data_IF_338470529363
#
_entry.id   IF_338470529363
#
_cell.length_a   1.000
_cell.length_b   1.000
_cell.length_c   1.000
_cell.angle_alpha   90.00
_cell.angle_beta   90.00
_cell.angle_gamma   90.00
#
_symmetry.space_group_name_H-M   'P 1'
#
loop_
_entity.id
_entity.type
_entity.pdbx_description
1 polymer ?
#
# COMPACT_ATOMS: atom_id res chain seq x y z
N UNK A 1 10.44 87.83 -1.29
CA UNK A 1 9.89 86.60 -1.97
C UNK A 1 10.60 85.67 -1.66
N UNK A 2 10.46 84.74 -1.21
CA UNK A 2 10.49 83.17 -1.38
C UNK A 2 9.80 82.20 -0.28
N UNK A 3 7.97 82.03 -0.50
CA UNK A 3 8.11 80.36 0.15
C UNK A 3 8.38 79.35 -0.59
N UNK A 4 9.14 78.63 0.57
CA UNK A 4 8.96 76.62 0.73
C UNK A 4 7.81 76.31 1.44
N UNK A 5 6.85 75.64 0.33
CA UNK A 5 5.90 74.70 1.02
C UNK A 5 6.75 73.32 1.13
N UNK A 6 5.93 72.58 1.95
CA UNK A 6 6.32 71.36 2.12
C UNK A 6 5.58 70.41 2.06
N UNK A 7 5.16 69.69 0.83
CA UNK A 7 3.74 68.65 0.64
C UNK A 7 4.04 67.34 1.11
N UNK A 8 3.14 67.21 2.31
CA UNK A 8 3.29 65.65 2.89
C UNK A 8 2.40 64.71 2.24
N UNK A 9 3.21 63.89 1.87
CA UNK A 9 2.59 62.78 0.55
C UNK A 9 2.14 61.79 1.13
N UNK A 10 0.81 61.39 1.38
CA UNK A 10 0.28 60.17 2.51
C UNK A 10 0.01 58.86 1.14
N UNK A 11 1.10 58.28 1.64
CA UNK A 11 1.05 56.87 1.23
C UNK A 11 0.12 55.78 1.38
N UNK A 12 -0.51 55.54 -0.11
CA UNK A 12 -1.36 54.53 0.57
C UNK A 12 -1.05 52.95 0.59
N UNK A 13 -0.84 52.83 1.60
CA UNK A 13 -0.53 50.87 1.55
C UNK A 13 -1.96 49.97 1.40
N UNK A 14 -1.58 49.55 0.11
CA UNK A 14 -2.30 48.80 -0.29
C UNK A 14 -1.98 47.18 0.13
N UNK A 15 -3.22 46.90 1.31
CA UNK A 15 -2.22 45.48 1.58
C UNK A 15 -3.24 44.25 0.97
N UNK A 16 -2.24 44.33 -0.01
CA UNK A 16 -2.93 42.71 -0.74
C UNK A 16 -3.32 41.68 -0.01
N UNK A 17 -4.48 41.18 0.65
CA UNK A 17 -5.14 40.00 1.78
C UNK A 17 -4.95 39.43 -0.12
N UNK A 18 -3.97 38.41 0.26
CA UNK A 18 -4.27 37.16 -0.52
C UNK A 18 -5.32 36.49 -0.34
N UNK A 19 -6.22 35.58 -0.88
CA UNK A 19 -7.15 34.65 -0.73
C UNK A 19 -6.47 33.42 0.35
N UNK A 20 -6.66 32.95 1.55
CA UNK A 20 -6.22 31.94 2.48
C UNK A 20 -7.72 31.27 2.19
N UNK A 21 -6.70 30.19 1.47
CA UNK A 21 -7.63 28.71 0.81
C UNK A 21 -7.61 28.16 2.10
N UNK A 22 -8.74 27.70 2.85
CA UNK A 22 -8.83 26.76 3.81
C UNK A 22 -8.51 25.32 3.18
N UNK A 23 -7.19 25.24 3.89
CA UNK A 23 -6.95 23.57 3.43
C UNK A 23 -7.49 22.16 4.36
N UNK A 24 -8.29 22.16 3.36
CA UNK A 24 -9.80 21.14 4.16
C UNK A 24 -9.02 20.02 4.35
N UNK A 25 -9.20 19.77 5.59
CA UNK A 25 -8.55 18.22 6.80
C UNK A 25 -8.85 17.30 5.64
N UNK A 26 -8.21 16.18 5.87
CA UNK A 26 -8.60 15.14 4.56
C UNK A 26 -7.57 14.05 5.35
N UNK A 27 -7.38 12.72 4.32
CA UNK A 27 -6.76 11.51 4.77
C UNK A 27 -6.28 11.35 3.12
N UNK A 28 -4.80 11.28 3.29
CA UNK A 28 -4.26 10.94 2.12
C UNK A 28 -3.27 10.30 1.96
N UNK A 29 -3.38 9.00 0.93
CA UNK A 29 -2.70 7.54 1.46
C UNK A 29 -1.84 7.12 -0.16
N UNK A 30 -1.00 6.86 -0.08
CA UNK A 30 -0.33 6.56 -1.24
C UNK A 30 -0.36 5.20 -0.67
N UNK A 31 -0.78 4.44 -2.06
CA UNK A 31 -1.16 2.71 -2.10
C UNK A 31 0.41 2.15 -2.14
N UNK A 32 1.14 1.95 -0.95
CA UNK A 32 1.97 0.83 -0.84
C UNK A 32 1.85 0.05 0.34
N UNK A 33 1.14 -1.50 -0.45
CA UNK A 33 1.09 -2.67 0.67
C UNK A 33 2.71 -2.58 1.37
N UNK A 34 2.31 -2.92 3.12
CA UNK A 34 3.35 -3.03 3.46
C UNK A 34 3.63 -4.36 3.17
N UNK A 35 5.22 -4.55 3.86
CA UNK A 35 5.90 -5.33 3.43
C UNK A 35 6.40 -6.18 4.68
N UNK A 36 6.38 -7.71 4.95
CA UNK A 36 7.68 -8.26 5.74
C UNK A 36 8.74 -8.06 6.06
N UNK A 37 9.56 -7.75 7.01
CA UNK A 37 11.09 -8.23 6.79
C UNK A 37 11.29 -9.95 6.84
N UNK A 38 11.73 -10.14 5.85
CA UNK A 38 12.28 -12.18 5.75
C UNK A 38 13.11 -12.54 6.88
N UNK A 39 13.91 -11.61 7.45
CA UNK A 39 15.12 -11.47 8.35
C UNK A 39 15.10 -10.58 9.41
N UNK A 40 15.40 -10.96 10.25
CA UNK A 40 15.78 -9.86 11.64
C UNK A 40 16.51 -8.59 11.33
N UNK A 41 17.32 -8.64 10.42
CA UNK A 41 18.01 -7.39 10.30
C UNK A 41 17.78 -6.27 9.05
N UNK A 42 16.34 -7.03 8.48
CA UNK A 42 16.34 -6.67 7.29
C UNK A 42 15.21 -5.44 7.05
N UNK A 43 14.81 -4.62 8.14
CA UNK A 43 13.77 -3.98 8.12
C UNK A 43 13.96 -3.10 6.96
N UNK A 44 15.26 -2.49 6.84
CA UNK A 44 15.59 -1.48 5.66
C UNK A 44 15.51 -2.37 4.01
N UNK A 45 15.66 -3.61 4.12
CA UNK A 45 15.85 -4.00 2.99
C UNK A 45 13.91 -4.20 2.16
N UNK A 46 12.72 -4.44 3.14
CA UNK A 46 11.84 -4.76 3.03
C UNK A 46 11.29 -2.83 2.73
N UNK A 47 11.75 -2.17 3.58
CA UNK A 47 10.83 -0.52 3.29
C UNK A 47 11.88 0.14 1.36
N UNK A 48 12.95 -0.52 1.54
CA UNK A 48 13.81 -0.52 0.25
C UNK A 48 12.63 -1.43 -1.13
N UNK A 49 12.58 -2.51 -0.65
CA UNK A 49 11.60 -3.33 -1.52
C UNK A 49 10.15 -2.11 -1.94
N UNK A 50 9.52 -1.60 -0.46
CA UNK A 50 7.92 -1.27 -0.74
C UNK A 50 8.63 0.04 -1.50
N UNK A 51 9.42 1.03 -1.65
CA UNK A 51 9.76 2.11 -2.02
C UNK A 51 10.50 1.80 -3.81
N UNK A 52 10.99 0.78 -3.93
CA UNK A 52 11.15 0.21 -5.48
C UNK A 52 9.96 -0.18 -6.27
N UNK A 53 8.68 -1.01 -5.89
CA UNK A 53 7.92 -1.42 -5.79
C UNK A 53 7.10 -0.02 -6.16
N UNK A 54 7.29 1.00 -5.48
CA UNK A 54 6.08 1.79 -5.54
C UNK A 54 6.93 2.66 -7.02
N UNK A 55 8.07 2.87 -6.95
CA UNK A 55 8.80 3.81 -8.53
C UNK A 55 9.04 2.16 -9.89
N UNK A 56 8.74 1.38 -10.03
CA UNK A 56 8.35 0.42 -10.88
C UNK A 56 10.21 -0.26 -11.35
N UNK A 57 11.09 0.22 -9.99
CA UNK A 57 11.96 -0.36 -10.00
C UNK A 57 12.13 -2.38 -9.70
N UNK A 58 12.52 -2.67 -10.94
CA UNK A 58 12.80 -3.89 -10.59
C UNK A 58 13.91 -4.73 -9.56
N UNK A 59 13.34 -6.18 -9.21
CA UNK A 59 14.19 -6.83 -8.38
C UNK A 59 15.22 -7.34 -9.22
N UNK A 60 16.12 -6.96 -8.82
CA UNK A 60 17.71 -7.23 -9.32
C UNK A 60 17.83 -9.32 -9.37
N UNK A 61 16.96 -10.19 -8.33
CA UNK A 61 16.85 -11.00 -8.35
C UNK A 61 14.95 -11.50 -8.54
N UNK A 62 15.18 -11.84 -9.18
CA UNK A 62 14.23 -12.46 -10.37
C UNK A 62 12.87 -13.39 -9.41
N UNK A 63 13.14 -13.70 -8.11
CA UNK A 63 12.20 -14.22 -7.44
C UNK A 63 12.34 -13.68 -5.57
N UNK A 64 13.20 -12.93 -5.22
CA UNK A 64 12.87 -12.42 -4.43
C UNK A 64 13.80 -10.54 -3.94
N UNK A 65 13.25 -9.94 -3.68
CA UNK A 65 13.56 -8.41 -3.66
C UNK A 65 14.21 -8.01 -2.57
N UNK A 66 14.29 -8.49 -1.41
CA UNK A 66 14.76 -8.85 -0.32
C UNK A 66 16.18 -8.66 0.07
N UNK A 67 16.54 -10.26 -0.61
CA UNK A 67 17.58 -10.79 -0.68
C UNK A 67 18.48 -10.48 -2.19
N UNK A 68 17.31 -9.77 -3.03
CA UNK A 68 17.64 -8.96 -4.46
C UNK A 68 19.02 -7.62 -4.20
N UNK A 69 18.12 -7.18 -3.03
CA UNK A 69 18.39 -5.45 -2.41
C UNK A 69 19.98 -5.84 -1.85
N UNK A 70 20.08 -7.15 -0.44
CA UNK A 70 21.19 -7.53 0.00
C UNK A 70 22.25 -8.35 -0.93
N UNK A 71 21.87 -8.89 -1.90
CA UNK A 71 23.02 -9.21 -2.59
C UNK A 71 23.74 -7.96 -3.80
N UNK A 72 23.05 -6.60 -3.38
CA UNK A 72 23.73 -5.44 -3.79
C UNK A 72 24.79 -5.22 -3.07
N UNK A 73 24.98 -5.40 -1.81
CA UNK A 73 26.62 -5.18 -1.16
C UNK A 73 27.48 -6.17 -0.60
N UNK A 74 28.62 -5.83 -0.89
CA UNK A 74 29.85 -6.67 -1.43
C UNK A 74 29.59 -8.13 -0.76
N UNK A 75 29.32 -7.71 0.96
CA UNK A 75 29.52 -9.14 1.82
C UNK A 75 28.20 -10.18 1.12
N UNK A 76 27.59 -9.89 0.52
CA UNK A 76 26.61 -10.56 0.11
C UNK A 76 26.30 -11.24 -1.86
N UNK A 77 27.23 -10.69 -2.25
CA UNK A 77 27.00 -10.52 -3.65
C UNK A 77 27.45 -11.80 -4.06
N UNK A 78 26.70 -12.52 -5.00
CA UNK A 78 26.75 -14.13 -5.07
C UNK A 78 26.43 -15.49 -4.38
N UNK A 79 25.75 -14.83 -3.24
CA UNK A 79 25.20 -15.69 -2.43
C UNK A 79 23.61 -15.97 -2.65
N UNK A 80 23.20 -17.00 -3.13
CA UNK A 80 21.95 -17.19 -4.49
C UNK A 80 20.61 -17.85 -3.35
N UNK A 81 20.61 -17.24 -2.34
CA UNK A 81 19.53 -17.48 -1.14
C UNK A 81 19.39 -16.64 -0.23
N UNK A 82 20.37 -15.87 -0.04
CA UNK A 82 20.91 -14.81 1.26
C UNK A 82 20.55 -15.37 2.70
N UNK A 83 20.52 -16.64 2.50
CA UNK A 83 20.29 -17.18 4.33
C UNK A 83 21.41 -16.88 4.88
N UNK A 84 22.84 -16.68 4.37
CA UNK A 84 23.92 -16.42 5.28
C UNK A 84 24.10 -14.27 5.10
N UNK A 85 22.85 -13.64 4.91
CA UNK A 85 22.86 -12.65 4.63
C UNK A 85 22.25 -12.04 5.66
N UNK A 86 21.78 -11.93 7.14
CA UNK A 86 21.28 -10.89 7.69
C UNK A 86 22.19 -10.22 8.10
N UNK A 87 22.26 -9.08 7.72
CA UNK A 87 23.47 -7.62 7.58
C UNK A 87 22.32 -6.87 7.82
N UNK A 88 22.72 -5.61 8.95
CA UNK A 88 21.88 -4.25 9.26
C UNK A 88 22.51 -3.69 8.22
N UNK A 89 21.77 -3.16 7.83
CA UNK A 89 22.18 -1.28 6.58
C UNK A 89 22.96 -0.87 7.02
N UNK A 90 23.47 -0.31 8.76
CA UNK A 90 24.51 -0.04 8.78
C UNK A 90 24.61 1.29 8.85
N UNK A 91 24.64 2.37 8.20
CA UNK A 91 24.57 4.02 8.31
C UNK A 91 23.35 4.31 7.54
N UNK A 92 23.47 5.39 7.40
CA UNK A 92 22.07 6.55 6.73
C UNK A 92 22.47 6.98 5.05
N UNK A 93 24.23 6.61 5.28
CA UNK A 93 24.87 6.52 3.64
C UNK A 93 24.69 5.37 2.83
N UNK A 94 24.73 4.27 3.70
CA UNK A 94 24.19 2.87 2.96
C UNK A 94 22.95 2.69 2.72
N UNK A 95 22.22 2.93 3.34
CA UNK A 95 20.22 3.37 2.93
C UNK A 95 20.25 4.34 1.79
N UNK A 96 21.14 5.60 1.52
CA UNK A 96 20.93 6.55 0.56
C UNK A 96 22.04 5.83 -0.66
N UNK A 97 22.38 5.32 -0.55
CA UNK A 97 23.39 4.33 -2.06
C UNK A 97 22.44 3.06 -2.35
N UNK A 98 21.66 2.44 -1.37
CA UNK A 98 20.77 1.44 -1.85
C UNK A 98 19.55 1.95 -2.67
N UNK A 99 19.05 3.44 -2.22
CA UNK A 99 17.97 3.83 -2.74
C UNK A 99 18.64 4.73 -4.24
N UNK A 100 20.04 5.04 -3.87
CA UNK A 100 20.20 5.38 -5.80
C UNK A 100 21.04 4.58 -6.65
N UNK A 101 21.62 3.35 -5.82
CA UNK A 101 22.39 2.56 -7.18
C UNK A 101 21.66 1.52 -7.09
N UNK A 102 20.72 1.16 -6.57
CA UNK A 102 19.82 -0.71 -6.67
C UNK A 102 19.62 -0.37 -8.16
N UNK A 103 18.66 1.13 -8.66
CA UNK A 103 17.71 0.38 -9.43
C UNK A 103 18.85 0.19 -11.65
N UNK A 104 20.07 0.94 -11.08
CA UNK A 104 21.33 0.92 -12.05
C UNK A 104 21.86 -0.49 -12.04
N UNK A 105 21.53 -1.84 -11.11
CA UNK A 105 21.76 -2.81 -10.53
C UNK A 105 20.97 -3.44 -11.28
N UNK A 106 19.59 -2.92 -11.07
CA UNK A 106 18.15 -4.36 -11.12
C UNK A 106 18.37 -3.66 -12.73
N UNK A 107 18.48 -3.41 -13.54
CA UNK A 107 18.37 -2.77 -15.16
C UNK A 107 19.47 -3.61 -15.51
N UNK A 108 20.71 -4.31 -14.99
CA UNK A 108 21.68 -5.17 -15.98
C UNK A 108 21.41 -5.86 -16.52
N UNK A 109 19.83 -6.60 -16.59
CA UNK A 109 19.57 -8.03 -17.28
C UNK A 109 18.22 -7.54 -18.06
N UNK A 110 17.79 -6.46 -18.10
CA UNK A 110 16.31 -6.35 -18.10
C UNK A 110 15.45 -4.77 -18.80
N UNK A 111 14.31 -5.07 -19.51
CA UNK A 111 13.56 -3.81 -20.55
C UNK A 111 13.15 -2.63 -19.57
N UNK A 112 13.41 -2.89 -18.09
CA UNK A 112 13.07 -1.60 -17.03
C UNK A 112 14.00 -1.02 -17.53
N UNK A 113 13.47 0.57 -18.49
CA UNK A 113 13.73 1.73 -18.78
C UNK A 113 15.09 2.50 -17.49
N UNK A 114 15.36 3.38 -18.09
CA UNK A 114 16.47 4.36 -17.37
C UNK A 114 16.13 4.73 -15.70
N UNK A 115 15.43 4.44 -15.25
CA UNK A 115 14.70 4.62 -13.81
C UNK A 115 16.33 5.12 -12.90
N UNK A 116 16.29 5.89 -12.35
CA UNK A 116 16.97 6.18 -11.52
C UNK A 116 16.42 7.44 -10.14
N UNK A 117 16.29 6.51 -8.64
CA UNK A 117 15.98 7.11 -7.43
C UNK A 117 17.16 8.30 -7.10
N UNK A 118 16.65 9.28 -6.12
CA UNK A 118 17.05 10.45 -5.53
C UNK A 118 16.02 10.31 -4.35
N UNK A 119 16.90 11.04 -3.20
CA UNK A 119 16.08 11.47 -2.19
C UNK A 119 17.43 12.54 -1.36
N UNK A 120 16.91 13.13 -0.70
CA UNK A 120 17.25 13.86 0.47
C UNK A 120 17.13 13.17 1.85
N UNK A 121 18.22 13.36 2.61
CA UNK A 121 18.18 13.11 4.29
C UNK A 121 18.48 13.80 4.99
N UNK A 122 17.98 13.77 6.05
CA UNK A 122 18.01 14.94 7.20
C UNK A 122 18.13 13.85 8.89
N UNK A 123 18.53 15.04 9.37
CA UNK A 123 18.24 14.30 11.23
C UNK A 123 16.96 14.85 11.35
N UNK A 124 16.59 14.20 12.85
CA UNK A 124 15.32 14.11 13.11
C UNK A 124 14.41 13.98 12.69
N UNK A 125 12.71 14.37 12.47
CA UNK A 125 11.52 14.08 11.68
C UNK A 125 11.66 15.12 10.80
N UNK A 126 10.80 15.12 10.01
CA UNK A 126 9.60 15.87 9.40
C UNK A 126 8.78 16.98 10.45
N UNK A 127 8.52 18.40 9.91
CA UNK A 127 7.32 18.74 10.75
C UNK A 127 6.23 18.84 9.72
N UNK A 128 5.15 18.99 10.39
CA UNK A 128 3.43 18.07 10.22
C UNK A 128 3.34 18.62 8.38
N UNK A 129 3.82 19.75 8.35
CA UNK A 129 3.66 20.52 6.84
C UNK A 129 4.15 20.09 5.51
N UNK A 130 5.08 19.58 6.19
CA UNK A 130 6.55 18.75 5.21
C UNK A 130 5.92 17.26 5.18
N UNK A 131 5.53 16.80 5.94
CA UNK A 131 4.42 15.41 6.10
C UNK A 131 3.67 15.97 5.03
N UNK A 132 2.88 16.27 5.01
CA UNK A 132 1.85 16.58 4.22
C UNK A 132 2.32 17.18 2.74
N UNK A 133 2.95 17.79 2.84
CA UNK A 133 3.69 18.07 1.42
C UNK A 133 4.43 16.82 0.64
N UNK A 134 5.23 16.05 1.15
CA UNK A 134 5.38 15.01 0.93
C UNK A 134 4.51 14.01 0.11
N UNK A 135 3.82 13.86 1.08
CA UNK A 135 2.64 12.71 0.63
C UNK A 135 1.93 13.07 -0.43
N UNK A 136 0.83 14.32 -0.32
CA UNK A 136 0.66 14.99 -1.16
C UNK A 136 1.06 15.43 -2.65
N UNK A 137 2.26 15.14 -2.74
CA UNK A 137 3.27 15.32 -4.01
C UNK A 137 3.68 13.51 -5.01
N UNK A 138 3.05 12.65 -3.62
CA UNK A 138 2.65 11.87 -4.05
C UNK A 138 4.63 10.60 -3.73
N UNK A 139 5.21 11.29 -2.71
CA UNK A 139 6.51 10.24 -2.33
C UNK A 139 6.30 9.97 -0.66
N UNK A 140 6.94 8.82 -0.59
CA UNK A 140 6.73 8.17 0.73
C UNK A 140 7.73 9.12 1.88
N UNK A 141 7.57 8.85 2.69
CA UNK A 141 9.05 8.80 3.32
C UNK A 141 9.64 8.08 4.47
N UNK A 142 10.93 7.65 4.22
CA UNK A 142 11.51 6.85 4.96
C UNK A 142 11.86 7.35 6.10
N UNK A 143 11.37 6.49 7.58
CA UNK A 143 11.84 7.26 8.55
C UNK A 143 12.74 6.36 9.47
N UNK A 144 13.63 6.22 9.70
CA UNK A 144 14.63 5.77 10.71
C UNK A 144 14.22 5.89 11.83
N UNK A 145 14.11 4.99 12.99
CA UNK A 145 13.24 4.89 13.90
C UNK A 145 13.96 4.15 15.03
N UNK A 146 13.85 4.40 16.73
CA UNK A 146 14.24 3.63 17.63
C UNK A 146 13.16 3.43 18.67
N UNK A 147 12.58 2.77 18.56
CA UNK A 147 11.37 1.94 19.71
C UNK A 147 11.75 2.31 21.07
N UNK A 148 10.77 2.18 21.45
CA UNK A 148 11.52 2.12 23.44
C UNK A 148 11.43 0.43 23.57
N UNK A 149 12.49 0.27 24.20
CA UNK A 149 12.75 -0.91 24.20
C UNK A 149 14.35 -1.61 23.82
N UNK A 150 14.62 -0.68 22.78
CA UNK A 150 16.44 -0.90 22.23
C UNK A 150 17.41 0.23 22.59
N UNK A 151 18.77 -0.73 23.08
CA UNK A 151 19.63 0.24 24.04
C UNK A 151 20.42 1.13 23.96
N UNK A 152 20.46 1.64 22.52
CA UNK A 152 21.28 2.68 22.08
C UNK A 152 20.90 4.20 21.39
N UNK A 153 20.86 4.95 22.07
CA UNK A 153 20.28 6.65 21.82
C UNK A 153 21.29 7.14 20.29
N UNK A 154 20.42 7.85 19.68
CA UNK A 154 20.63 8.15 18.66
C UNK A 154 21.84 7.69 17.31
N UNK A 155 21.06 6.25 17.48
CA UNK A 155 21.18 5.52 16.21
C UNK A 155 19.81 5.00 15.97
N UNK A 156 19.64 4.86 14.45
CA UNK A 156 18.43 4.48 14.18
C UNK A 156 18.35 2.61 13.80
N UNK A 157 17.69 2.19 15.12
CA UNK A 157 17.73 1.08 15.32
C UNK A 157 16.91 0.24 13.58
N UNK A 158 15.90 0.83 13.87
CA UNK A 158 14.99 0.14 12.59
C UNK A 158 14.28 1.59 11.67
N UNK A 159 13.98 0.83 10.21
CA UNK A 159 13.34 1.61 9.50
C UNK A 159 11.85 1.18 9.16
N UNK A 160 10.94 2.29 8.83
CA UNK A 160 9.83 2.23 8.43
C UNK A 160 9.18 3.25 7.43
N UNK A 161 8.37 3.37 6.60
CA UNK A 161 8.10 4.22 5.32
C UNK A 161 6.40 4.58 5.93
N UNK A 162 6.38 5.98 6.56
CA UNK A 162 5.29 6.76 6.49
C UNK A 162 5.09 6.60 4.40
N UNK A 163 3.65 6.36 4.69
CA UNK A 163 2.99 6.53 3.40
C UNK A 163 1.56 7.23 3.25
N UNK A 164 1.04 7.92 4.65
CA UNK A 164 -0.22 8.69 4.22
C UNK A 164 -0.37 9.23 5.55
N UNK A 165 -1.06 10.18 5.51
CA UNK A 165 -1.59 11.03 7.10
C UNK A 165 -2.71 11.19 7.09
N UNK A 166 -3.81 10.56 8.44
CA UNK A 166 -4.88 11.57 8.40
C UNK A 166 -4.70 12.74 9.22
N UNK A 167 -5.15 14.40 8.91
CA UNK A 167 -5.67 15.03 9.64
C UNK A 167 -7.63 15.93 9.74
N UNK A 168 -8.16 14.77 9.48
CA UNK A 168 -10.21 15.31 9.66
C UNK A 168 -9.93 15.10 11.25
N UNK A 169 -9.66 14.76 12.31
CA UNK A 169 -9.75 14.98 13.94
C UNK A 169 -9.34 16.17 14.30
N UNK A 170 -8.21 17.31 13.71
CA UNK A 170 -7.62 18.13 13.76
C UNK A 170 -6.08 17.76 14.59
N UNK A 171 -5.77 16.46 15.00
CA UNK A 171 -4.61 15.71 15.16
C UNK A 171 -3.72 15.34 13.80
N UNK A 172 -2.92 15.33 13.47
CA UNK A 172 -1.93 14.42 12.60
C UNK A 172 -2.21 13.24 12.68
N UNK A 173 -2.30 12.48 12.41
CA UNK A 173 -2.21 11.06 12.70
C UNK A 173 -1.22 10.20 10.85
N UNK A 174 -0.33 9.34 11.30
CA UNK A 174 0.44 9.00 10.35
C UNK A 174 0.01 8.09 9.74
N UNK A 175 0.33 7.32 8.25
CA UNK A 175 -0.03 6.24 7.88
C UNK A 175 1.53 5.69 7.86
N UNK A 176 1.29 4.27 8.61
CA UNK A 176 2.89 4.00 8.33
C UNK A 176 3.21 2.57 8.21
N UNK A 177 3.67 2.04 7.31
CA UNK A 177 4.18 0.32 6.92
C UNK A 177 5.51 0.26 7.58
N UNK A 178 5.18 -0.70 8.91
CA UNK A 178 6.54 -1.11 9.72
C UNK A 178 6.92 -2.44 9.06
N UNK A 179 8.05 -3.04 8.79
CA UNK A 179 7.84 -4.07 8.25
C UNK A 179 8.48 -5.38 9.58
N UNK A 180 8.26 -5.04 10.09
CA UNK A 180 8.44 -5.47 11.85
C UNK A 180 7.38 -6.54 12.31
N UNK A 181 7.30 -7.80 12.03
CA UNK A 181 6.00 -8.63 12.51
C UNK A 181 5.74 -8.65 13.97
N UNK A 182 5.35 -7.51 14.43
CA UNK A 182 4.99 -7.10 16.06
C UNK A 182 3.90 -8.01 16.69
N UNK A 183 3.53 -8.28 15.10
CA UNK A 183 1.93 -9.68 15.83
C UNK A 183 2.20 -10.61 15.60
N UNK A 184 3.50 -11.11 15.31
CA UNK A 184 3.79 -12.62 15.41
C UNK A 184 3.76 -13.19 16.63
N UNK A 185 3.75 -14.29 17.43
CA UNK A 185 3.96 -14.58 18.57
C UNK A 185 5.10 -14.60 19.24
N UNK A 186 6.59 -15.06 18.40
CA UNK A 186 7.56 -15.29 18.26
C UNK A 186 7.81 -13.82 18.72
N UNK A 187 7.27 -12.51 18.59
CA UNK A 187 8.03 -11.11 19.07
C UNK A 187 7.05 -10.59 20.19
N UNK A 188 6.15 -11.62 20.24
CA UNK A 188 5.09 -10.65 21.97
C UNK A 188 6.05 -9.81 22.98
N UNK A 189 7.20 -10.46 23.29
CA UNK A 189 7.26 -10.13 24.31
C UNK A 189 8.29 -8.66 24.23
N UNK A 190 8.25 -8.62 22.63
CA UNK A 190 8.90 -6.93 22.69
C UNK A 190 8.07 -5.82 22.55
N UNK A 191 7.08 -6.09 22.79
CA UNK A 191 5.37 -5.40 22.64
C UNK A 191 5.59 -4.46 21.13
N UNK A 192 4.17 -4.47 20.63
CA UNK A 192 4.24 -3.30 19.72
C UNK A 192 4.72 -1.94 20.20
N UNK A 193 5.39 -0.72 19.94
CA UNK A 193 5.37 0.22 19.72
C UNK A 193 4.86 1.68 19.62
N UNK A 194 3.40 0.86 18.42
CA UNK A 194 2.48 1.30 18.25
C UNK A 194 1.13 1.52 19.53
N UNK A 195 0.97 0.34 20.44
CA UNK A 195 -0.07 0.59 21.19
C UNK A 195 0.00 1.41 22.17
N UNK A 196 -0.81 1.88 23.10
CA UNK A 196 -1.88 1.18 23.06
C UNK A 196 -2.63 2.27 22.22
N UNK A 197 -2.44 3.46 21.63
CA UNK A 197 -3.19 4.66 21.53
C UNK A 197 -3.32 4.21 19.35
N UNK A 198 -3.67 2.91 19.36
CA UNK A 198 -3.62 2.69 17.59
C UNK A 198 -4.77 2.44 17.25
N UNK A 199 -5.57 2.73 16.06
CA UNK A 199 -6.23 2.32 15.15
C UNK A 199 -5.76 1.90 13.88
N UNK A 200 -5.46 0.03 14.80
CA UNK A 200 -4.92 -0.88 14.09
C UNK A 200 -5.31 -0.93 12.34
N UNK A 201 -4.41 -0.59 11.07
CA UNK A 201 -5.82 -0.82 10.14
C UNK A 201 -5.82 -2.32 10.47
N UNK A 202 -7.16 -2.76 10.15
CA UNK A 202 -7.96 -3.96 10.65
C UNK A 202 -7.38 -5.27 10.40
N UNK A 203 -6.42 -5.57 9.54
CA UNK A 203 -5.37 -6.73 9.05
C UNK A 203 -3.98 -5.83 9.72
N UNK A 204 -3.77 -6.72 10.54
CA UNK A 204 -2.28 -6.71 10.91
C UNK A 204 -1.59 -7.33 9.77
N UNK A 205 -0.73 -6.51 8.75
CA UNK A 205 -0.44 -6.43 7.76
C UNK A 205 0.93 -5.88 7.33
N UNK A 206 1.17 -5.09 8.66
CA UNK A 206 2.44 -4.38 9.05
C UNK A 206 2.01 -3.16 8.63
N UNK A 207 0.97 -2.26 8.23
CA UNK A 207 0.85 -1.01 8.27
C UNK A 207 -0.22 -0.80 9.97
N UNK A 208 0.00 0.82 10.37
CA UNK A 208 -0.18 1.28 11.68
C UNK A 208 -0.50 2.70 11.32
N UNK A 209 -1.59 2.82 12.15
CA UNK A 209 -2.28 4.66 12.25
C UNK A 209 -1.35 5.25 13.61
N UNK A 210 -0.77 6.34 14.11
CA UNK A 210 -0.21 6.66 14.86
C UNK A 210 -0.19 8.13 14.66
N UNK A 211 -0.62 8.77 15.94
CA UNK A 211 -0.15 10.36 15.81
C UNK A 211 1.28 10.88 15.93
N UNK A 212 1.01 12.21 15.31
CA UNK A 212 2.21 12.16 14.70
C UNK A 212 3.05 12.32 16.01
N UNK A 213 2.91 13.44 17.15
CA UNK A 213 4.17 13.51 18.36
C UNK A 213 4.10 12.07 18.65
N UNK A 214 3.38 11.63 18.73
CA UNK A 214 4.06 9.95 19.48
C UNK A 214 4.83 9.26 18.52
N UNK A 215 4.86 9.10 16.95
CA UNK A 215 5.77 8.78 16.26
C UNK A 215 6.70 9.67 16.46
N UNK A 216 7.17 10.84 16.38
CA UNK A 216 8.66 11.46 16.52
C UNK A 216 8.73 11.31 18.07
N UNK A 217 8.25 11.24 19.08
CA UNK A 217 8.91 11.54 20.68
C UNK A 217 8.85 10.38 21.16
N UNK A 218 8.08 9.14 20.70
CA UNK A 218 7.94 7.77 21.51
C UNK A 218 8.85 6.76 20.82
N UNK A 219 8.07 6.78 19.20
CA UNK A 219 8.64 5.83 18.34
C UNK A 219 10.37 6.13 18.22
N UNK A 220 10.50 7.57 18.88
CA UNK A 220 11.85 8.48 18.40
C UNK A 220 12.67 8.00 16.72
N UNK A 221 11.58 9.33 15.86
CA UNK A 221 12.29 9.41 14.63
C UNK A 221 13.14 9.95 14.46
N UNK A 222 14.00 9.82 14.63
CA UNK A 222 15.67 10.26 14.48
C UNK A 222 16.37 10.59 13.64
N UNK A 223 15.86 10.10 12.35
CA UNK A 223 16.55 10.00 10.26
C UNK A 223 15.09 10.34 9.70
N UNK A 224 15.34 11.08 8.46
CA UNK A 224 14.38 11.10 7.53
C UNK A 224 15.15 11.16 6.32
N UNK A 225 14.84 10.05 5.02
CA UNK A 225 14.71 10.38 3.66
C UNK A 225 13.78 10.68 3.35
N UNK A 226 13.63 11.94 2.60
CA UNK A 226 12.66 12.23 1.72
C UNK A 226 12.49 13.13 0.46
N UNK A 227 11.58 13.29 0.22
CA UNK A 227 11.95 13.95 -1.67
C UNK A 227 12.72 13.28 -2.40
N UNK A 228 11.99 11.57 -1.84
CA UNK A 228 12.28 10.69 -2.88
C UNK A 228 11.85 11.28 -4.80
N UNK A 229 12.33 11.19 -5.47
CA UNK A 229 12.27 11.54 -6.74
C UNK A 229 12.57 10.30 -8.03
N UNK A 230 11.67 10.20 -8.90
CA UNK A 230 12.24 9.66 -9.75
C UNK A 230 12.61 9.94 -11.23
N UNK A 231 13.34 9.68 -11.54
CA UNK A 231 14.17 10.29 -13.21
C UNK A 231 14.12 8.90 -14.16
N UNK A 232 13.35 9.02 -15.18
CA UNK A 232 13.64 7.62 -16.39
C UNK A 232 12.21 7.37 -17.05
N UNK A 233 12.54 6.76 -17.99
CA UNK A 233 11.38 6.19 -19.11
C UNK A 233 10.33 4.83 -18.00
N UNK A 234 10.92 4.87 -17.44
CA UNK A 234 10.09 3.41 -16.54
C UNK A 234 9.96 3.89 -14.78
N UNK A 235 9.55 5.45 -14.70
CA UNK A 235 9.07 6.05 -13.43
C UNK A 235 7.50 6.37 -14.03
N UNK A 236 6.92 5.68 -12.76
CA UNK A 236 5.30 6.61 -12.66
C UNK A 236 5.01 7.60 -13.00
N UNK A 237 4.58 8.00 -14.08
CA UNK A 237 3.96 9.52 -14.47
C UNK A 237 3.51 10.81 -13.58
N UNK A 238 4.20 11.92 -13.07
CA UNK A 238 3.63 12.04 -11.72
C UNK A 238 2.46 12.48 -11.52
N UNK A 239 1.25 12.33 -12.37
CA UNK A 239 0.36 11.95 -12.17
C UNK A 239 -0.61 10.69 -11.24
N UNK A 240 0.38 9.82 -10.76
CA UNK A 240 0.14 9.05 -9.65
C UNK A 240 -0.54 9.73 -8.32
N UNK A 241 -1.45 10.82 -8.66
CA UNK A 241 -2.11 11.50 -7.78
C UNK A 241 -2.34 10.25 -6.29
N UNK A 242 -1.85 10.68 -5.54
CA UNK A 242 -2.75 10.67 -4.01
C UNK A 242 -4.26 10.58 -4.01
N UNK A 243 -4.80 9.16 -4.57
CA UNK A 243 -6.13 9.58 -5.40
C UNK A 243 -6.89 9.85 -3.71
N UNK A 244 -7.50 11.37 -3.65
CA UNK A 244 -8.12 12.05 -3.13
C UNK A 244 -9.72 11.99 -4.27
N UNK A 245 -10.42 10.45 -4.19
CA UNK A 245 -11.60 11.00 -4.80
C UNK A 245 -11.73 10.10 -6.12
N UNK A 246 -10.81 8.79 -6.45
CA UNK A 246 -11.94 7.95 -7.14
C UNK A 246 -13.18 8.16 -7.08
N UNK A 247 -14.13 9.00 -8.05
CA UNK A 247 -15.54 9.19 -8.62
C UNK A 247 -15.67 7.25 -9.61
N UNK A 248 -16.12 6.92 -8.35
CA UNK A 248 -16.06 5.70 -9.00
C UNK A 248 -16.33 5.24 -10.99
N UNK A 249 -15.75 4.53 -11.37
CA UNK A 249 -15.96 3.93 -12.52
C UNK A 249 -17.74 3.38 -12.70
N UNK A 250 -18.56 3.27 -12.80
CA UNK A 250 -19.86 2.44 -12.85
C UNK A 250 -19.60 1.02 -13.07
N UNK A 251 -20.05 0.44 -11.45
CA UNK A 251 -19.94 -0.97 -11.10
C UNK A 251 -20.13 -1.63 -12.23
N UNK A 252 -20.82 -1.69 -13.04
CA UNK A 252 -21.16 -1.81 -14.81
C UNK A 252 -20.12 -2.34 -15.64
N UNK A 253 -19.38 -0.95 -15.59
CA UNK A 253 -18.05 -0.79 -16.12
C UNK A 253 -17.03 -1.37 -15.89
N UNK A 254 -16.80 -1.65 -14.57
CA UNK A 254 -16.22 -2.62 -13.36
C UNK A 254 -16.41 -4.23 -13.89
N UNK A 255 -17.17 -4.50 -13.56
CA UNK A 255 -17.35 -6.14 -14.30
C UNK A 255 -17.74 -6.26 -15.59
N UNK A 256 -18.15 -5.48 -16.54
CA UNK A 256 -18.07 -5.61 -17.59
C UNK A 256 -16.69 -5.70 -17.89
N UNK A 257 -15.84 -5.12 -17.84
CA UNK A 257 -14.23 -4.84 -17.87
C UNK A 257 -13.68 -6.48 -17.38
N UNK A 258 -14.06 -6.71 -16.06
CA UNK A 258 -13.51 -8.13 -15.37
C UNK A 258 -13.58 -8.71 -16.38
N UNK A 259 -15.39 -9.59 -16.58
CA UNK A 259 -15.68 -10.51 -17.63
C UNK A 259 -15.24 -10.57 -18.37
N UNK A 260 -14.64 -9.22 -19.38
CA UNK A 260 -13.91 -9.60 -21.08
C UNK A 260 -12.96 -9.86 -20.73
N UNK A 261 -12.48 -9.08 -19.54
CA UNK A 261 -10.61 -9.72 -19.40
C UNK A 261 -10.71 -11.33 -18.84
N UNK A 262 -11.91 -11.93 -18.29
CA UNK A 262 -11.44 -13.13 -17.84
C UNK A 262 -11.30 -14.65 -18.32
N UNK A 263 -11.85 -14.47 -19.77
CA UNK A 263 -11.23 -15.36 -21.31
C UNK A 263 -9.13 -14.95 -21.81
N UNK A 264 -8.87 -14.09 -20.87
CA UNK A 264 -7.64 -13.72 -20.92
C UNK A 264 -6.56 -13.39 -19.89
N UNK A 265 -7.11 -14.53 -18.44
CA UNK A 265 -6.63 -14.80 -17.49
C UNK A 265 -6.13 -13.64 -16.80
N UNK A 266 -7.00 -12.19 -17.10
CA UNK A 266 -7.33 -11.08 -16.69
C UNK A 266 -5.52 -10.58 -16.88
N UNK A 267 -5.02 -10.73 -17.91
CA UNK A 267 -3.50 -10.20 -18.14
C UNK A 267 -4.36 -8.35 -18.72
N UNK A 268 -5.48 -8.07 -19.10
CA UNK A 268 -5.40 -6.67 -19.46
C UNK A 268 -6.08 -6.16 -17.97
N UNK A 269 -6.43 -6.71 -17.50
CA UNK A 269 -6.67 -5.43 -16.47
C UNK A 269 -5.22 -5.50 -15.22
N UNK A 270 -4.02 -6.34 -15.39
CA UNK A 270 -3.07 -6.36 -14.14
C UNK A 270 -2.22 -4.91 -14.31
N UNK A 271 -2.14 -4.42 -13.97
CA UNK A 271 -1.15 -2.98 -13.58
C UNK A 271 -0.64 -3.00 -12.62
N UNK A 272 0.50 -2.19 -12.51
CA UNK A 272 1.61 -2.02 -11.66
C UNK A 272 2.31 -3.34 -11.12
N UNK A 273 2.83 -3.76 -9.88
CA UNK A 273 3.80 -4.73 -9.43
C UNK A 273 3.04 -5.86 -9.37
N UNK A 274 3.98 -7.07 -9.67
CA UNK A 274 4.04 -8.31 -9.43
C UNK A 274 3.87 -8.66 -8.16
N UNK A 275 3.53 -9.27 -6.92
CA UNK A 275 3.84 -9.81 -6.06
C UNK A 275 3.65 -11.19 -5.78
N UNK A 276 4.81 -11.91 -5.55
CA UNK A 276 4.75 -13.34 -5.53
C UNK A 276 4.98 -13.92 -4.11
N UNK A 277 3.60 -14.43 -3.41
CA UNK A 277 3.68 -15.04 -2.41
C UNK A 277 3.88 -16.50 -2.26
N UNK A 278 3.88 -17.01 -1.35
CA UNK A 278 3.85 -18.75 -0.95
C UNK A 278 2.17 -19.17 -1.65
N UNK A 279 1.07 -18.48 -2.20
CA UNK A 279 0.31 -18.80 -2.90
C UNK A 279 0.42 -18.04 -4.25
N UNK A 280 0.97 -18.00 -4.51
CA UNK A 280 1.43 -17.63 -6.22
C UNK A 280 1.45 -16.10 -6.44
N UNK A 281 1.42 -15.41 -7.82
CA UNK A 281 1.65 -14.49 -7.97
C UNK A 281 0.63 -13.77 -8.15
N UNK A 282 0.69 -12.32 -7.57
CA UNK A 282 -0.71 -11.35 -7.54
C UNK A 282 -0.25 -10.39 -7.96
N UNK A 283 -1.49 -9.59 -8.93
CA UNK A 283 -0.77 -8.27 -9.38
C UNK A 283 -2.04 -7.16 -8.71
N UNK A 284 -1.69 -6.11 -8.86
CA UNK A 284 -2.92 -4.91 -9.20
C UNK A 284 -3.56 -4.44 -10.18
N UNK A 285 -5.28 -4.71 -10.27
CA UNK A 285 -6.06 -4.28 -11.17
C UNK A 285 -6.49 -2.78 -11.44
N UNK A 286 -6.55 -2.46 -13.06
CA UNK A 286 -6.52 -1.04 -13.08
C UNK A 286 -8.01 -0.93 -12.84
N UNK A 287 -8.77 -1.57 -12.23
CA UNK A 287 -10.22 -1.72 -11.85
C UNK A 287 -10.26 -1.81 -11.04
N UNK A 288 -10.95 -1.12 -9.82
CA UNK A 288 -11.77 -1.59 -8.34
C UNK A 288 -13.42 -1.27 -8.53
N UNK A 289 -13.78 -2.31 -7.69
CA UNK A 289 -15.17 -2.13 -7.18
C UNK A 289 -15.37 -1.40 -5.99
N UNK A 290 -16.59 -0.12 -6.03
CA UNK A 290 -16.83 0.84 -5.11
C UNK A 290 -16.99 0.34 -3.91
N UNK A 291 -15.70 0.84 -2.69
CA UNK A 291 -15.93 0.38 -1.63
C UNK A 291 -15.46 -0.89 -1.33
N UNK A 292 -14.44 -1.30 -2.04
CA UNK A 292 -13.56 -2.30 -2.16
C UNK A 292 -12.38 -1.49 -1.64
N UNK A 293 -12.02 -2.49 -0.22
CA UNK A 293 -10.63 -1.80 0.35
C UNK A 293 -9.69 -2.06 -0.60
N UNK A 294 -9.73 -3.26 -0.84
CA UNK A 294 -8.59 -3.94 -2.01
C UNK A 294 -9.28 -4.68 -3.31
N UNK A 295 -8.54 -4.54 -4.39
CA UNK A 295 -8.54 -5.50 -5.53
C UNK A 295 -7.23 -5.92 -5.81
N UNK A 296 -7.54 -7.46 -6.24
CA UNK A 296 -5.95 -8.00 -7.02
C UNK A 296 -6.50 -9.09 -8.13
N UNK A 297 -5.51 -8.89 -9.02
CA UNK A 297 -5.79 -10.19 -10.16
C UNK A 297 -4.85 -11.16 -9.30
N UNK A 298 -4.94 -12.47 -9.57
CA UNK A 298 -4.14 -13.88 -9.58
C UNK A 298 -4.22 -14.82 -10.70
N UNK A 299 -2.94 -15.23 -10.92
CA UNK A 299 -2.23 -15.83 -11.53
C UNK A 299 -2.92 -17.19 -11.89
N UNK A 300 -3.11 -18.86 -12.46
CA UNK A 300 -3.32 -19.57 -12.31
C UNK A 300 -2.30 -20.53 -11.64
N UNK A 301 -1.62 -20.03 -10.84
CA UNK A 301 -0.93 -20.94 -10.20
C UNK A 301 -1.10 -21.95 -9.31
N UNK A 302 -2.53 -21.69 -8.25
CA UNK A 302 -3.21 -22.64 -7.66
C UNK A 302 -4.14 -23.63 -8.62
N UNK A 303 -4.97 -24.37 -7.92
CA UNK A 303 -5.86 -25.32 -8.23
C UNK A 303 -7.07 -24.72 -9.24
N UNK A 304 -7.25 -23.38 -8.49
CA UNK A 304 -8.38 -22.55 -8.71
C UNK A 304 -8.12 -21.33 -9.88
N UNK A 305 -7.67 -21.59 -10.76
CA UNK A 305 -7.42 -20.61 -11.99
C UNK A 305 -6.92 -19.63 -11.64
N UNK A 306 -7.10 -18.58 -12.37
CA UNK A 306 -6.76 -17.36 -12.50
C UNK A 306 -8.26 -16.70 -11.90
N UNK A 307 -7.53 -15.48 -10.75
CA UNK A 307 -9.09 -14.81 -10.19
C UNK A 307 -8.66 -13.44 -9.83
N UNK A 308 -9.29 -12.84 -10.18
CA UNK A 308 -10.05 -11.28 -9.88
C UNK A 308 -10.88 -11.34 -9.05
N UNK A 309 -9.80 -10.70 -7.70
CA UNK A 309 -11.03 -10.38 -6.71
C UNK A 309 -11.07 -9.38 -5.49
N UNK A 310 -12.16 -8.81 -5.30
CA UNK A 310 -11.87 -7.32 -3.86
C UNK A 310 -12.09 -7.80 -2.89
N UNK A 311 -11.63 -7.36 -2.02
CA UNK A 311 -11.61 -7.34 -0.35
C UNK A 311 -12.54 -6.06 -0.05
N UNK A 312 -13.61 -6.60 0.91
CA UNK A 312 -14.52 -5.26 1.69
C UNK A 312 -14.43 -5.73 3.21
N UNK A 313 -13.86 -5.13 3.72
CA UNK A 313 -13.84 -5.87 5.88
C UNK A 313 -14.88 -4.31 6.43
N UNK A 314 -15.67 -5.08 7.26
CA UNK A 314 -16.92 -4.75 8.04
C UNK A 314 -16.52 -5.19 9.57
N UNK A 315 -17.08 -4.05 10.61
CA UNK A 315 -16.67 -4.26 12.06
C UNK A 315 -17.16 -5.21 12.58
N UNK A 316 -18.22 -5.66 11.93
CA UNK A 316 -18.75 -6.90 12.82
C UNK A 316 -19.73 -7.67 11.59
N UNK A 317 -20.42 -8.27 11.93
CA UNK A 317 -21.42 -9.29 10.77
C UNK A 317 -22.56 -8.34 10.41
N UNK A 318 -23.02 -7.93 11.29
CA UNK A 318 -24.49 -6.99 11.10
C UNK A 318 -24.33 -6.07 10.03
N UNK A 319 -23.12 -5.61 10.20
CA UNK A 319 -22.59 -4.27 9.18
C UNK A 319 -22.52 -5.07 7.87
N UNK A 320 -21.72 -6.47 7.62
CA UNK A 320 -21.11 -7.03 6.55
C UNK A 320 -22.85 -7.25 5.87
N UNK A 321 -23.73 -8.24 6.90
CA UNK A 321 -24.95 -8.53 6.25
C UNK A 321 -25.70 -7.32 5.61
N UNK A 322 -25.59 -6.22 6.34
CA UNK A 322 -26.60 -4.77 5.45
C UNK A 322 -25.47 -4.57 4.36
N UNK A 323 -24.25 -4.52 4.17
CA UNK A 323 -23.52 -4.06 3.70
C UNK A 323 -23.26 -4.75 2.02
N UNK A 324 -23.27 -6.69 2.18
CA UNK A 324 -23.64 -7.40 1.35
C UNK A 324 -25.29 -7.05 0.46
N UNK A 325 -26.28 -6.90 0.99
CA UNK A 325 -27.65 -6.34 0.33
C UNK A 325 -27.71 -5.53 -0.76
N UNK A 326 -26.37 -4.50 -0.46
CA UNK A 326 -26.06 -3.14 -1.54
C UNK A 326 -25.38 -3.45 -2.74
N UNK A 327 -23.90 -4.48 -2.11
CA UNK A 327 -23.51 -4.86 -3.56
C UNK A 327 -23.55 -5.71 -4.01
N UNK A 328 -24.41 -6.97 -3.44
CA UNK A 328 -25.57 -7.90 -4.15
C UNK A 328 -26.39 -7.71 -5.74
N UNK A 329 -27.09 -5.99 -4.75
CA UNK A 329 -27.86 -5.41 -5.67
C UNK A 329 -27.58 -4.36 -6.79
N UNK A 330 -26.14 -4.20 -6.65
CA UNK A 330 -25.26 -3.19 -7.54
C UNK A 330 -24.66 -4.16 -8.37
N UNK A 331 -24.28 -5.44 -8.01
CA UNK A 331 -23.94 -6.28 -9.09
C UNK A 331 -24.71 -7.05 -9.97
N UNK A 332 -26.04 -6.98 -8.99
CA UNK A 332 -27.11 -7.64 -10.21
C UNK A 332 -27.34 -6.95 -11.31
N UNK A 333 -27.90 -5.14 -10.96
CA UNK A 333 -27.76 -4.23 -12.00
C UNK A 333 -26.88 -4.37 -12.80
N UNK A 334 -25.27 -4.68 -12.76
CA UNK A 334 -24.39 -4.58 -13.52
C UNK A 334 -23.80 -6.07 -14.42
N UNK A 335 -24.49 -6.90 -14.03
CA UNK A 335 -24.50 -8.20 -14.90
C UNK A 335 -25.27 -8.20 -16.48
N UNK A 336 -24.10 -8.74 -17.50
CA UNK A 336 -24.68 -8.74 -18.55
C UNK A 336 -25.69 -9.40 -18.93
N UNK A 337 -26.42 -9.04 -20.17
CA UNK A 337 -27.74 -10.28 -20.43
C UNK A 337 -26.93 -11.56 -20.58
N UNK A 338 -28.00 -12.17 -20.14
CA UNK A 338 -27.98 -13.79 -19.90
C UNK A 338 -27.28 -14.67 -19.18
N UNK A 339 -26.89 -13.72 -17.71
CA UNK A 339 -26.56 -14.16 -16.70
C UNK A 339 -27.44 -14.50 -15.70
N UNK A 340 -27.41 -15.72 -14.75
CA UNK A 340 -28.14 -16.14 -13.67
C UNK A 340 -27.47 -16.36 -12.67
N UNK A 341 -28.57 -14.91 -11.94
CA UNK A 341 -27.75 -14.65 -10.11
C UNK A 341 -28.57 -15.44 -9.36
N UNK A 342 -27.91 -16.00 -8.44
CA UNK A 342 -28.84 -16.49 -7.64
C UNK A 342 -28.05 -16.06 -6.05
N UNK A 343 -29.15 -15.85 -5.06
CA UNK A 343 -28.52 -15.34 -3.99
C UNK A 343 -28.34 -16.95 -2.88
N UNK A 344 -27.58 -16.89 -2.63
CA UNK A 344 -27.05 -17.90 -1.02
C UNK A 344 -27.07 -17.23 0.02
N UNK A 345 -27.45 -18.46 0.88
CA UNK A 345 -26.81 -18.06 2.82
C UNK A 345 -26.66 -19.44 3.26
N UNK A 346 -25.29 -20.13 2.32
CA UNK A 346 -24.67 -21.49 2.80
C UNK A 346 -23.72 -21.11 3.70
N UNK A 347 -23.57 -21.67 4.51
CA UNK A 347 -21.98 -21.54 5.36
C UNK A 347 -21.31 -22.85 5.16
N UNK A 348 -19.97 -22.82 5.15
CA UNK A 348 -18.86 -23.83 5.21
C UNK A 348 -18.06 -23.48 6.57
N UNK A 349 -18.09 -24.49 7.41
CA UNK A 349 -17.30 -24.49 8.83
C UNK A 349 -15.89 -24.60 8.69
N UNK A 350 -14.96 -24.44 8.67
CA UNK A 350 -13.80 -24.37 9.71
C UNK A 350 -13.27 -24.54 11.21
N UNK A 351 -11.95 -24.62 10.96
CA UNK A 351 -11.43 -24.63 12.62
C UNK A 351 -11.08 -23.26 12.47
N UNK A 352 -11.07 -22.35 11.56
CA UNK A 352 -10.22 -21.76 11.59
C UNK A 352 -11.25 -20.13 11.47
N UNK A 353 -12.44 -20.13 10.46
CA UNK A 353 -13.11 -19.34 10.01
C UNK A 353 -14.38 -20.34 9.56
N UNK A 354 -15.48 -19.63 9.46
CA UNK A 354 -16.49 -19.70 8.90
C UNK A 354 -16.91 -18.92 7.31
N UNK A 355 -16.73 -19.98 6.54
CA UNK A 355 -17.05 -19.09 4.88
C UNK A 355 -18.97 -19.13 4.80
N UNK A 356 -19.33 -18.32 4.14
CA UNK A 356 -20.88 -17.93 4.07
C UNK A 356 -20.67 -17.43 2.89
N UNK A 357 -20.84 -18.18 1.76
CA UNK A 357 -21.99 -17.86 0.23
C UNK A 357 -23.02 -17.17 0.47
N UNK A 358 -22.46 -15.77 -0.21
CA UNK A 358 -23.79 -14.92 -0.23
C UNK A 358 -24.57 -14.51 -1.43
N UNK A 359 -24.00 -15.23 -2.58
CA UNK A 359 -24.50 -14.83 -4.07
C UNK A 359 -23.12 -15.54 -5.27
N UNK A 360 -23.63 -16.03 -5.82
CA UNK A 360 -23.08 -16.15 -7.35
C UNK A 360 -24.01 -16.06 -8.71
N UNK A 361 -23.41 -15.63 -9.66
CA UNK A 361 -23.69 -15.16 -10.61
C UNK A 361 -22.94 -16.08 -11.70
N UNK A 362 -23.44 -16.62 -12.79
CA UNK A 362 -23.28 -17.40 -13.58
C UNK A 362 -23.54 -17.38 -15.23
N UNK A 363 -22.87 -17.75 -16.11
CA UNK A 363 -23.53 -17.49 -18.04
C UNK A 363 -23.38 -19.01 -18.37
N UNK A 364 -24.83 -19.60 -18.22
CA UNK A 364 -24.80 -21.39 -18.92
C UNK A 364 -24.24 -21.06 -20.18
N UNK A 365 -23.26 -21.95 -20.30
CA UNK A 365 -22.79 -22.75 -20.85
C UNK A 365 -20.74 -21.61 -21.38
N UNK A 366 -20.95 -20.92 -19.96
CA UNK A 366 -19.71 -20.62 -19.52
C UNK A 366 -18.98 -21.10 -18.49
N UNK A 367 -18.02 -21.42 -18.50
CA UNK A 367 -17.07 -21.62 -17.22
C UNK A 367 -16.29 -20.75 -16.23
N UNK A 368 -17.41 -19.58 -16.27
CA UNK A 368 -17.31 -18.05 -15.62
C UNK A 368 -18.16 -18.40 -14.36
N UNK A 369 -17.70 -17.69 -13.21
CA UNK A 369 -18.64 -17.59 -11.85
C UNK A 369 -18.48 -16.29 -11.43
N UNK A 370 -19.45 -15.25 -10.83
CA UNK A 370 -19.09 -14.11 -10.31
C UNK A 370 -18.71 -14.49 -8.72
N UNK A 371 -18.65 -14.60 -7.59
CA UNK A 371 -19.18 -15.15 -6.30
C UNK A 371 -18.43 -13.87 -5.34
N UNK A 372 -19.73 -13.92 -4.65
CA UNK A 372 -19.47 -13.30 -2.98
C UNK A 372 -20.01 -13.68 -1.71
N UNK A 373 -18.79 -13.69 -1.10
CA UNK A 373 -18.84 -14.73 0.09
C UNK A 373 -18.41 -14.00 1.44
N UNK A 374 -18.57 -14.36 2.76
CA UNK A 374 -17.89 -13.81 3.56
C UNK A 374 -16.95 -14.97 4.29
N UNK A 375 -16.07 -14.26 4.94
CA UNK A 375 -14.70 -14.77 5.69
C UNK A 375 -14.95 -14.63 7.30
N UNK A 376 -15.48 -15.06 7.68
CA UNK A 376 -15.85 -14.62 9.24
C UNK A 376 -14.63 -15.48 10.50
N UNK A 377 -13.41 -14.36 10.52
CA UNK A 377 -12.49 -15.04 11.46
C UNK A 377 -12.79 -15.57 12.83
N UNK A 378 -13.22 -16.56 13.06
CA UNK A 378 -13.65 -16.76 14.74
C UNK A 378 -12.80 -16.31 15.98
N UNK A 379 -11.93 -15.30 15.44
CA UNK A 379 -10.89 -14.79 16.84
C UNK A 379 -10.84 -12.93 17.07
N UNK A 380 -11.49 -12.60 15.86
CA UNK A 380 -10.97 -11.25 15.75
C UNK A 380 -12.64 -10.66 15.69
N UNK A 381 -13.85 -11.45 15.49
CA UNK A 381 -15.73 -10.87 15.18
C UNK A 381 -15.13 -9.78 13.89
N UNK A 382 -14.54 -10.01 13.45
CA UNK A 382 -14.47 -8.67 12.38
C UNK A 382 -14.75 -9.86 10.83
N UNK A 383 -15.63 -9.50 10.10
CA UNK A 383 -15.82 -9.70 8.71
C UNK A 383 -15.61 -9.33 7.34
N UNK A 384 -14.83 -10.13 6.66
CA UNK A 384 -14.23 -9.75 5.66
C UNK A 384 -15.20 -10.53 4.56
N UNK A 385 -15.55 -9.80 3.43
CA UNK A 385 -16.31 -10.11 1.90
C UNK A 385 -15.38 -10.03 1.27
N UNK A 386 -15.56 -11.06 0.29
CA UNK A 386 -14.82 -11.15 -1.14
C UNK A 386 -15.86 -11.08 -2.48
N UNK A 387 -15.61 -10.21 -3.03
CA UNK A 387 -16.24 -10.12 -4.34
C UNK A 387 -15.22 -10.93 -5.74
N UNK A 388 -15.01 -12.02 -6.35
CA UNK A 388 -14.40 -12.69 -6.83
C UNK A 388 -15.30 -13.28 -8.33
N UNK A 389 -14.30 -13.30 -9.76
CA UNK A 389 -14.54 -13.52 -10.70
C UNK A 389 -13.33 -14.96 -10.74
N UNK A 390 -13.35 -16.01 -11.53
CA UNK A 390 -12.54 -17.00 -11.85
C UNK A 390 -13.03 -16.85 -13.27
N UNK A 391 -11.36 -17.15 -13.58
CA UNK A 391 -11.24 -17.47 -15.24
C UNK A 391 -11.94 -19.34 -15.11
N UNK A 392 -12.27 -19.74 -16.41
CA UNK A 392 -12.34 -20.84 -16.61
C UNK A 392 -11.00 -21.96 -16.36
N UNK A 393 -11.02 -22.97 -15.39
CA UNK A 393 -10.50 -24.25 -15.71
C UNK A 393 -9.91 -24.67 -17.10
N UNK A 394 -9.23 -24.62 -17.65
CA UNK A 394 -9.00 -25.39 -18.73
C UNK A 394 -9.63 -27.07 -18.01
N UNK A 395 -10.31 -27.21 -19.36
CA UNK A 395 -10.79 -28.44 -19.44
C UNK A 395 -9.68 -29.83 -19.85
N UNK A 396 -9.49 -30.36 -18.76
CA UNK A 396 -8.58 -31.33 -18.83
C UNK A 396 -9.46 -32.27 -19.58
N UNK A 397 -8.81 -32.48 -21.06
CA UNK A 397 -9.08 -33.42 -21.56
C UNK A 397 -9.67 -34.81 -21.47
#
# INVERSE_FOLDING_TARGET
MKHRMTAFGVGLCLSLMAPIAPTIAGEVRLHIPPVFQERPSWCWAAVGEMVFKYYYVPAVDRTDYQCGIVQTRNLCAGIPNCVKCDLPVGDESSMMNMLQQYSSLATRGGAAGDVALAAQSKAGSLSEEEVKQEINEGRPIIAGVSPSGFKIDGVSQHTALIVGYDDRSGNLKLIVNDPFPFEDDRFLWIGNPYQPNMDMSEDNDGQYEVGFERFRSKIKWIHTMYRLTCSGKGCPSDNLHAEGSNTGKDDREVIQSVLAAASGDFKTLRTGHKSVDHSGTTWRPNVTFAGAKQCLVRDKDDADGARWSCTFKFSDRSEADEAVKDIVKRLRNSLPEGWIATDLDQDSDTELYTKTDKFMAHKPGANQAINAYFIDVKKSGRVTMYLSVQSPLPIQP
#
